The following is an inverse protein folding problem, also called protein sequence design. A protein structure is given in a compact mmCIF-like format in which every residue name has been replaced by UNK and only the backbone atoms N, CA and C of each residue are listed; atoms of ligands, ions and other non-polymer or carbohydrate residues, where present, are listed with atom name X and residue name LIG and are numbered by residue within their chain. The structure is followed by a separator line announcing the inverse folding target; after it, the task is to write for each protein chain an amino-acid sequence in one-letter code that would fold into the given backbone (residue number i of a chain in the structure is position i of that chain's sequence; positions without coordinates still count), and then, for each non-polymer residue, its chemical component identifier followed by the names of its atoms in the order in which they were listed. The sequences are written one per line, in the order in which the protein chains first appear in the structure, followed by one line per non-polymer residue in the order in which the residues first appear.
data_IF_120823021595
#
_entry.id   IF_120823021595
#
_cell.length_a   1.000
_cell.length_b   1.000
_cell.length_c   1.000
_cell.angle_alpha   90.00
_cell.angle_beta   90.00
_cell.angle_gamma   90.00
#
_symmetry.space_group_name_H-M   'P 1'
#
loop_
_entity.id
_entity.type
_entity.pdbx_description
1 polymer ?
#
# COMPACT_ATOMS: atom_id res chain seq x y z
N UNK A 1 5.91 21.28 27.71
CA UNK A 1 4.97 21.63 26.61
C UNK A 1 3.58 20.36 27.64
N UNK A 2 2.61 21.08 26.79
CA UNK A 2 1.26 20.70 27.81
C UNK A 2 1.10 19.84 26.11
N UNK A 3 0.95 18.23 27.29
CA UNK A 3 0.47 17.16 26.37
C UNK A 3 -0.84 17.09 25.56
N UNK A 4 -0.87 16.65 24.13
CA UNK A 4 -2.09 16.67 23.67
C UNK A 4 -2.59 15.38 23.24
N UNK A 5 -3.95 15.21 24.39
CA UNK A 5 -4.76 13.95 24.32
C UNK A 5 -6.02 13.95 24.07
N UNK A 6 -6.29 14.95 23.09
CA UNK A 6 -7.79 15.22 22.45
C UNK A 6 -7.99 14.49 20.89
N UNK A 7 -8.95 13.85 20.92
CA UNK A 7 -9.21 13.08 19.37
C UNK A 7 -9.97 14.52 18.49
N UNK A 8 -10.05 14.39 17.12
CA UNK A 8 -10.78 15.39 16.79
C UNK A 8 -11.94 15.33 16.49
N UNK A 9 -13.09 14.68 17.08
CA UNK A 9 -13.85 14.29 17.60
C UNK A 9 -14.53 15.23 18.75
N UNK A 10 -13.43 15.86 19.81
CA UNK A 10 -14.00 16.21 20.82
C UNK A 10 -13.60 17.61 20.76
N UNK A 11 -12.61 18.21 19.56
CA UNK A 11 -12.70 19.44 19.72
C UNK A 11 -13.71 20.23 18.43
N UNK A 12 -14.53 19.34 17.89
CA UNK A 12 -15.75 19.55 16.96
C UNK A 12 -16.94 20.07 17.63
N UNK A 13 -17.50 21.42 16.83
CA UNK A 13 -18.32 22.00 17.21
C UNK A 13 -19.19 21.99 16.20
N UNK A 14 -20.40 22.21 16.61
CA UNK A 14 -21.55 21.94 16.01
C UNK A 14 -22.49 22.95 15.03
N UNK A 15 -21.95 22.85 13.42
CA UNK A 15 -22.25 23.61 12.50
C UNK A 15 -21.10 24.44 12.17
N UNK A 16 -19.44 23.84 12.86
CA UNK A 16 -18.13 24.40 12.11
C UNK A 16 -17.86 23.85 10.46
N UNK A 17 -17.72 24.46 9.99
CA UNK A 17 -17.03 25.07 8.67
C UNK A 17 -15.41 25.06 8.08
N UNK A 18 -14.83 23.79 8.12
CA UNK A 18 -13.12 23.89 7.83
C UNK A 18 -12.78 24.16 6.60
N UNK A 19 -13.77 24.38 5.58
CA UNK A 19 -13.20 24.19 4.24
C UNK A 19 -13.69 25.53 3.23
N UNK A 20 -13.14 25.86 2.40
CA UNK A 20 -13.95 26.74 1.25
C UNK A 20 -13.75 26.30 0.08
N UNK A 21 -14.50 25.78 -0.45
CA UNK A 21 -14.81 24.89 -1.90
C UNK A 21 -15.44 25.89 -2.89
N UNK A 22 -14.72 26.74 -3.85
CA UNK A 22 -14.91 27.54 -5.15
C UNK A 22 -16.80 27.26 -5.27
N UNK A 23 -17.16 28.61 -5.16
CA UNK A 23 -18.70 27.80 -5.67
C UNK A 23 -19.04 27.71 -6.85
N UNK A 24 -19.12 26.65 -7.57
CA UNK A 24 -19.47 26.47 -8.96
C UNK A 24 -20.71 27.29 -9.14
N UNK A 25 -21.36 27.25 -10.36
CA UNK A 25 -22.63 27.73 -10.85
C UNK A 25 -22.79 26.26 -11.51
N UNK A 26 -23.33 25.35 -10.74
CA UNK A 26 -23.59 23.51 -11.30
C UNK A 26 -25.43 23.95 -10.71
N UNK A 27 -26.26 23.77 -11.98
CA UNK A 27 -27.52 23.35 -11.86
C UNK A 27 -27.99 22.59 -10.31
N UNK A 28 -28.62 22.85 -9.68
CA UNK A 28 -29.12 21.61 -8.25
C UNK A 28 -29.43 20.79 -9.00
N UNK A 29 -29.02 19.37 -8.35
CA UNK A 29 -29.44 18.11 -8.45
C UNK A 29 -30.59 17.73 -7.43
N UNK A 30 -31.43 17.58 -7.58
CA UNK A 30 -32.78 17.64 -6.21
C UNK A 30 -32.56 15.24 -6.77
N UNK A 31 -31.52 14.39 -5.33
CA UNK A 31 -31.52 13.22 -5.72
C UNK A 31 -32.94 13.19 -5.02
N UNK A 32 -33.98 11.90 -5.56
CA UNK A 32 -34.74 10.94 -5.37
C UNK A 32 -34.19 10.26 -3.66
N UNK A 33 -35.52 10.69 -2.80
CA UNK A 33 -35.77 10.30 -1.32
C UNK A 33 -35.04 8.88 -1.30
N UNK A 34 -35.43 7.91 -1.83
CA UNK A 34 -35.18 6.60 -1.85
C UNK A 34 -33.98 6.25 -1.91
N UNK A 35 -33.32 7.49 -2.16
CA UNK A 35 -31.56 7.49 -2.12
C UNK A 35 -30.80 7.94 -1.72
N UNK A 36 -31.68 8.76 -0.72
CA UNK A 36 -30.40 9.92 0.06
C UNK A 36 -30.18 8.86 1.22
N UNK A 37 -28.96 9.82 1.88
CA UNK A 37 -28.76 8.85 2.87
C UNK A 37 -29.46 9.32 4.02
N UNK A 38 -30.17 8.36 4.93
CA UNK A 38 -31.31 8.90 5.84
C UNK A 38 -30.57 9.55 7.34
N UNK A 39 -28.99 9.42 7.43
CA UNK A 39 -28.54 9.58 8.74
C UNK A 39 -27.35 10.41 7.83
N UNK A 40 -27.20 11.78 8.34
CA UNK A 40 -25.77 12.64 8.24
C UNK A 40 -24.74 11.55 8.68
N UNK A 41 -23.70 11.74 8.14
CA UNK A 41 -22.29 11.00 8.71
C UNK A 41 -21.58 12.27 9.58
N UNK A 42 -21.41 11.27 10.80
CA UNK A 42 -20.45 11.62 11.57
C UNK A 42 -19.02 11.93 11.85
N UNK A 43 -18.88 12.79 10.54
CA UNK A 43 -17.58 13.64 10.54
C UNK A 43 -17.73 14.63 11.77
N UNK A 44 -15.89 15.03 11.99
CA UNK A 44 -15.83 16.09 12.63
C UNK A 44 -15.94 17.62 12.22
N UNK A 45 -16.30 18.36 12.81
CA UNK A 45 -17.04 19.59 12.24
C UNK A 45 -15.88 20.79 12.98
N UNK A 46 -14.85 20.98 12.23
CA UNK A 46 -13.30 21.92 12.97
C UNK A 46 -13.64 23.08 11.74
N UNK A 47 -12.79 23.87 12.65
CA UNK A 47 -12.36 24.84 11.92
C UNK A 47 -10.77 24.68 10.93
N UNK A 48 -10.03 24.98 9.31
CA UNK A 48 -9.19 24.73 9.50
C UNK A 48 -8.04 25.04 10.15
N UNK A 49 -8.31 25.58 11.18
CA UNK A 49 -6.86 26.11 11.88
C UNK A 49 -7.06 24.59 13.31
N UNK A 50 -8.46 24.70 13.59
CA UNK A 50 -8.44 23.38 14.53
C UNK A 50 -7.83 22.18 13.48
N UNK A 51 -7.97 21.99 12.39
CA UNK A 51 -7.17 20.87 11.65
C UNK A 51 -5.94 20.41 11.81
N UNK A 52 -5.29 21.86 11.29
CA UNK A 52 -3.67 22.04 11.72
C UNK A 52 -2.90 21.79 12.32
N UNK A 53 -4.10 22.14 13.83
CA UNK A 53 -3.41 22.71 14.72
C UNK A 53 -2.85 20.62 15.57
N UNK A 54 -4.55 20.23 14.65
CA UNK A 54 -4.69 18.84 15.68
C UNK A 54 -3.59 17.90 15.05
N UNK A 55 -3.45 17.68 13.34
CA UNK A 55 -1.98 17.25 13.00
C UNK A 55 -0.93 17.49 13.37
N UNK A 56 -0.95 18.72 13.43
CA UNK A 56 0.66 19.04 13.88
C UNK A 56 0.98 18.41 15.09
N UNK A 57 0.07 18.89 16.33
CA UNK A 57 0.05 17.77 17.59
C UNK A 57 0.28 16.69 17.66
N UNK A 58 -0.55 15.44 16.37
CA UNK A 58 -0.25 14.50 16.47
C UNK A 58 0.66 14.12 16.18
N UNK A 59 1.44 14.44 14.96
CA UNK A 59 2.56 14.82 14.21
C UNK A 59 3.94 14.16 14.97
N UNK A 60 3.90 15.25 15.73
CA UNK A 60 5.08 15.69 17.07
C UNK A 60 5.04 14.59 18.11
N UNK A 61 3.64 13.30 18.30
CA UNK A 61 3.65 12.06 18.75
C UNK A 61 3.87 10.76 18.40
N UNK A 62 4.34 11.44 17.10
CA UNK A 62 5.24 9.31 16.33
C UNK A 62 6.83 9.75 15.96
N UNK A 63 7.12 8.91 16.49
CA UNK A 63 8.26 8.47 16.11
C UNK A 63 8.81 8.56 14.76
N UNK A 64 9.75 8.47 14.00
CA UNK A 64 9.91 8.08 12.61
C UNK A 64 11.89 8.35 12.40
N UNK A 65 11.43 7.77 10.77
CA UNK A 65 13.25 7.84 10.32
C UNK A 65 13.44 8.81 10.62
N UNK A 66 12.85 10.29 10.25
CA UNK A 66 13.22 11.51 10.04
C UNK A 66 13.60 12.09 11.47
N UNK A 67 12.84 11.32 12.54
CA UNK A 67 13.03 12.01 14.28
C UNK A 67 14.49 10.97 14.78
N UNK A 68 14.78 10.50 14.42
CA UNK A 68 15.91 9.38 14.68
C UNK A 68 16.23 8.23 14.53
N UNK A 69 17.06 7.26 15.04
CA UNK A 69 17.50 5.92 14.73
C UNK A 69 16.03 4.66 14.96
N UNK A 70 16.29 4.15 13.82
CA UNK A 70 14.91 3.25 13.67
C UNK A 70 14.99 1.89 13.12
N UNK A 71 15.59 1.28 14.20
CA UNK A 71 16.21 -0.47 13.69
C UNK A 71 15.04 -1.43 13.48
N UNK A 72 14.46 -1.61 12.61
CA UNK A 72 13.34 -2.46 13.01
C UNK A 72 13.74 -3.62 11.98
N UNK A 73 13.96 -5.01 12.54
CA UNK A 73 14.20 -6.00 11.35
C UNK A 73 13.42 -6.24 10.75
N UNK A 74 13.71 -6.77 9.25
CA UNK A 74 12.95 -7.22 8.10
C UNK A 74 12.20 -5.88 7.37
N UNK A 75 11.97 -4.95 8.11
CA UNK A 75 11.53 -3.38 7.59
C UNK A 75 12.34 -2.40 6.45
N UNK A 76 13.86 -2.28 6.71
CA UNK A 76 14.67 -1.85 6.02
C UNK A 76 13.92 -0.36 6.09
N UNK A 77 14.16 0.40 7.17
CA UNK A 77 13.86 1.51 7.83
C UNK A 77 15.03 2.46 7.50
N UNK A 78 15.37 2.66 5.92
CA UNK A 78 16.02 3.75 5.44
C UNK A 78 15.82 5.15 5.38
N UNK A 79 16.53 6.07 5.14
CA UNK A 79 16.09 7.37 4.76
C UNK A 79 15.32 7.46 3.62
N UNK A 80 14.51 8.17 3.38
CA UNK A 80 13.41 8.72 2.34
C UNK A 80 13.57 9.99 1.57
N UNK A 81 14.73 10.29 0.83
CA UNK A 81 14.63 11.26 0.18
C UNK A 81 13.70 12.02 -0.40
N UNK A 82 13.67 13.56 0.54
CA UNK A 82 12.83 14.61 -0.12
C UNK A 82 12.37 14.75 -1.55
N UNK A 83 13.72 14.65 -2.35
CA UNK A 83 13.06 14.57 -3.50
C UNK A 83 11.98 13.90 -3.96
N UNK A 84 12.09 12.81 -3.51
CA UNK A 84 11.04 11.73 -4.08
C UNK A 84 9.47 12.09 -3.62
N UNK A 85 9.60 12.78 -2.67
CA UNK A 85 7.70 13.49 -2.17
C UNK A 85 7.75 14.74 -3.10
N UNK A 86 8.56 15.74 -3.31
CA UNK A 86 8.69 16.42 -4.40
C UNK A 86 8.54 16.17 -5.69
N UNK A 87 8.52 15.25 -6.30
CA UNK A 87 8.67 14.47 -7.38
C UNK A 87 7.48 13.75 -8.06
N UNK A 88 7.19 13.30 -6.80
CA UNK A 88 5.81 12.39 -6.86
C UNK A 88 4.62 13.25 -6.54
N UNK A 89 5.09 14.77 -6.58
CA UNK A 89 3.77 15.80 -6.52
C UNK A 89 3.37 16.58 -7.80
N UNK A 90 4.15 16.34 -9.00
CA UNK A 90 4.57 16.61 -10.22
C UNK A 90 3.13 16.61 -11.13
N UNK A 91 2.46 17.62 -11.46
CA UNK A 91 1.34 16.85 -12.36
C UNK A 91 1.13 15.99 -13.24
N UNK A 92 2.35 15.34 -13.75
CA UNK A 92 2.44 14.55 -14.69
C UNK A 92 2.66 13.22 -13.78
N UNK A 93 2.34 13.46 -12.71
CA UNK A 93 2.38 12.12 -11.88
C UNK A 93 0.96 11.73 -10.88
N UNK A 94 0.42 13.26 -10.50
CA UNK A 94 -0.35 13.16 -9.33
C UNK A 94 -1.84 13.23 -9.95
N UNK A 95 -1.91 14.31 -11.30
CA UNK A 95 -3.18 14.73 -11.67
C UNK A 95 -3.00 13.43 -13.01
N UNK A 96 -3.30 12.16 -13.02
CA UNK A 96 -3.23 11.17 -14.07
C UNK A 96 -4.31 10.53 -13.49
N UNK A 97 -5.45 10.50 -15.00
CA UNK A 97 -6.37 9.42 -14.74
C UNK A 97 -5.60 8.10 -15.47
N UNK A 98 -5.56 6.93 -14.44
CA UNK A 98 -5.61 5.47 -14.89
C UNK A 98 -5.89 5.02 -16.38
N UNK A 99 -7.13 5.51 -16.76
CA UNK A 99 -7.77 4.97 -18.13
C UNK A 99 -7.49 6.33 -18.67
N UNK A 100 -6.99 7.30 -19.08
CA UNK A 100 -6.65 8.13 -20.16
C UNK A 100 -6.03 7.73 -21.36
N UNK A 101 -6.18 8.31 -22.49
CA UNK A 101 -5.51 7.65 -23.44
C UNK A 101 -3.83 7.69 -23.53
N UNK A 102 -3.46 6.28 -23.66
CA UNK A 102 -1.74 6.01 -23.58
C UNK A 102 -0.81 6.80 -24.38
N UNK A 103 -1.55 7.60 -25.55
CA UNK A 103 -1.17 8.76 -25.98
C UNK A 103 0.02 10.08 -25.48
N UNK A 104 -1.31 10.47 -24.25
CA UNK A 104 -0.91 11.56 -23.34
C UNK A 104 0.27 11.42 -21.93
N UNK A 105 0.46 10.23 -21.90
CA UNK A 105 0.97 9.64 -20.38
C UNK A 105 2.56 9.09 -21.55
N UNK A 106 2.44 9.09 -22.10
CA UNK A 106 4.11 9.05 -22.92
C UNK A 106 5.28 9.13 -21.77
N UNK A 107 5.64 9.84 -20.98
CA UNK A 107 5.99 9.74 -20.41
C UNK A 107 6.29 8.99 -18.89
N UNK A 108 5.00 9.01 -17.99
CA UNK A 108 5.25 7.65 -17.34
C UNK A 108 5.28 6.28 -18.23
N UNK A 109 4.54 5.98 -18.74
CA UNK A 109 4.81 4.85 -19.87
C UNK A 109 6.18 4.43 -19.66
N UNK A 110 7.07 5.51 -19.99
CA UNK A 110 8.35 5.28 -20.47
C UNK A 110 9.13 5.11 -18.64
N UNK A 111 8.55 5.59 -17.76
CA UNK A 111 9.72 5.70 -16.67
C UNK A 111 8.98 4.23 -16.13
N UNK A 112 7.82 3.25 -16.02
CA UNK A 112 7.39 2.26 -15.96
C UNK A 112 8.11 0.98 -16.70
N UNK A 113 8.54 1.02 -17.82
CA UNK A 113 9.58 0.16 -18.43
C UNK A 113 10.46 0.28 -18.51
N UNK A 114 11.40 1.09 -18.20
CA UNK A 114 12.78 1.50 -17.79
C UNK A 114 12.79 1.05 -15.86
N UNK A 115 11.70 1.18 -15.09
CA UNK A 115 12.06 0.60 -13.68
C UNK A 115 11.84 -0.64 -13.91
N UNK A 116 10.48 -1.31 -14.62
CA UNK A 116 10.65 -3.00 -14.81
C UNK A 116 12.01 -3.39 -15.40
N UNK A 117 12.48 -2.99 -16.13
CA UNK A 117 13.98 -2.98 -16.74
C UNK A 117 14.80 -3.29 -15.11
N UNK A 118 15.21 -2.15 -15.26
CA UNK A 118 16.15 -1.89 -13.94
C UNK A 118 16.18 -3.11 -13.03
N UNK A 119 14.86 -3.25 -12.26
CA UNK A 119 14.25 -4.68 -11.27
C UNK A 119 14.74 -5.68 -11.79
N UNK A 120 14.25 -6.35 -13.40
CA UNK A 120 14.48 -6.90 -13.95
C UNK A 120 16.02 -7.39 -14.16
N UNK A 121 16.88 -6.31 -14.30
CA UNK A 121 18.49 -6.56 -13.95
C UNK A 121 18.79 -6.91 -12.63
N UNK A 122 18.27 -6.35 -12.01
CA UNK A 122 18.67 -5.97 -10.28
C UNK A 122 18.41 -7.37 -9.95
N UNK A 123 17.73 -8.03 -10.27
CA UNK A 123 16.61 -9.37 -10.09
C UNK A 123 17.50 -11.04 -10.68
N UNK A 124 18.09 -10.38 -11.31
CA UNK A 124 18.35 -11.86 -13.20
C UNK A 124 17.52 -12.26 -13.31
N UNK A 125 15.96 -11.64 -13.72
CA UNK A 125 14.53 -12.31 -14.31
C UNK A 125 14.46 -11.37 -15.05
N UNK A 126 13.85 -12.27 -16.35
CA UNK A 126 13.22 -11.99 -17.43
C UNK A 126 12.50 -10.76 -17.70
N UNK A 127 11.45 -10.45 -16.36
CA UNK A 127 10.67 -9.65 -16.68
C UNK A 127 10.15 -9.16 -15.17
N UNK A 128 9.53 -7.87 -14.86
CA UNK A 128 9.02 -7.25 -13.85
C UNK A 128 8.02 -6.61 -13.81
N UNK A 129 6.94 -7.40 -12.98
CA UNK A 129 5.45 -6.41 -12.81
C UNK A 129 5.82 -5.71 -11.66
N UNK A 130 4.65 -4.17 -12.26
CA UNK A 130 4.71 -3.44 -11.31
C UNK A 130 3.39 -3.01 -10.60
N UNK A 131 2.77 -4.19 -10.96
CA UNK A 131 1.42 -4.18 -10.42
C UNK A 131 1.33 -4.64 -9.13
N UNK A 132 1.84 -5.57 -8.66
CA UNK A 132 1.45 -5.37 -7.19
C UNK A 132 1.82 -4.68 -6.20
N UNK A 133 1.02 -3.79 -5.32
CA UNK A 133 0.77 -3.11 -4.46
C UNK A 133 1.78 -3.13 -2.94
N UNK A 134 1.59 -4.39 -2.75
CA UNK A 134 2.61 -4.42 -1.09
C UNK A 134 3.21 -5.99 -1.82
N UNK A 135 4.18 -6.28 -0.66
CA UNK A 135 4.78 -7.60 -0.69
C UNK A 135 4.29 -8.73 -0.69
N UNK A 136 3.21 -8.94 -0.14
CA UNK A 136 2.03 -9.82 0.57
C UNK A 136 1.39 -10.25 -1.00
N UNK A 137 1.12 -8.77 -1.41
CA UNK A 137 0.33 -8.84 -2.99
C UNK A 137 1.20 -9.27 -4.40
N UNK A 138 2.84 -9.19 -4.14
CA UNK A 138 3.27 -9.41 -4.77
C UNK A 138 3.84 -11.45 -4.47
N UNK A 139 4.16 -11.68 -3.41
CA UNK A 139 3.88 -12.88 -3.20
C UNK A 139 2.61 -13.92 -3.67
N UNK A 140 1.18 -13.08 -3.26
CA UNK A 140 0.18 -13.92 -4.09
C UNK A 140 -0.28 -14.03 -5.38
N UNK A 141 0.75 -12.45 -6.25
CA UNK A 141 0.97 -12.50 -7.89
C UNK A 141 1.81 -13.75 -8.13
N UNK A 142 3.04 -14.08 -7.53
CA UNK A 142 4.23 -14.78 -7.94
C UNK A 142 3.74 -16.39 -7.71
N UNK A 143 2.59 -16.25 -6.53
CA UNK A 143 1.96 -18.01 -6.33
C UNK A 143 0.82 -18.30 -7.37
N UNK A 144 -0.05 -17.35 -7.45
CA UNK A 144 -0.74 -17.52 -8.89
C UNK A 144 -0.30 -17.90 -10.53
N UNK A 145 1.31 -16.98 -10.89
CA UNK A 145 1.52 -17.27 -12.04
C UNK A 145 2.65 -19.03 -11.95
N UNK A 146 2.71 -19.35 -10.81
CA UNK A 146 3.07 -20.18 -10.31
C UNK A 146 1.83 -21.67 -10.88
N UNK A 147 0.94 -21.55 -10.43
CA UNK A 147 -0.67 -22.06 -10.37
C UNK A 147 -0.84 -22.41 -12.14
N UNK A 148 -1.07 -21.32 -12.73
CA UNK A 148 -1.37 -21.06 -13.91
C UNK A 148 -0.15 -21.87 -14.88
N UNK A 149 1.26 -21.68 -14.41
CA UNK A 149 2.12 -22.64 -14.99
C UNK A 149 1.80 -23.64 -15.03
N UNK A 150 2.07 -24.76 -14.12
CA UNK A 150 1.26 -25.76 -13.76
C UNK A 150 -0.10 -26.46 -14.51
N UNK A 151 -0.98 -25.54 -14.23
CA UNK A 151 -2.37 -25.89 -14.75
C UNK A 151 -2.13 -25.87 -16.75
N UNK A 152 -1.37 -25.06 -16.70
CA UNK A 152 -0.87 -24.70 -18.42
C UNK A 152 -0.33 -26.03 -18.72
N UNK A 153 0.40 -26.99 -17.65
CA UNK A 153 0.85 -28.22 -17.91
C UNK A 153 0.29 -29.48 -17.42
N UNK A 154 -1.19 -29.25 -17.48
CA UNK A 154 -1.92 -30.04 -16.79
C UNK A 154 -1.15 -31.34 -15.51
N UNK A 155 -0.20 -30.25 -14.98
CA UNK A 155 0.00 -31.04 -13.72
C UNK A 155 -0.36 -30.75 -12.13
N UNK A 156 -1.72 -31.38 -12.25
CA UNK A 156 -2.73 -30.48 -11.06
C UNK A 156 -2.43 -30.83 -9.82
N UNK A 157 -1.43 -31.71 -9.66
CA UNK A 157 -1.05 -32.53 -8.73
C UNK A 157 -0.25 -31.54 -7.32
N UNK A 158 0.80 -30.60 -8.18
CA UNK A 158 1.13 -29.39 -7.15
C UNK A 158 0.41 -28.77 -6.39
N UNK A 159 0.05 -29.23 -5.36
CA UNK A 159 -1.27 -28.38 -4.58
C UNK A 159 -0.32 -27.93 -3.14
N UNK A 160 1.25 -28.27 -2.99
CA UNK A 160 1.92 -27.73 -1.60
C UNK A 160 2.89 -26.78 -2.10
N UNK A 161 3.06 -25.99 -1.08
CA UNK A 161 3.65 -24.92 -0.95
C UNK A 161 4.75 -25.38 -0.02
N UNK A 162 6.78 -25.71 0.21
CA UNK A 162 7.23 -25.53 1.03
C UNK A 162 7.24 -24.37 1.74
N UNK A 163 7.47 -23.80 2.97
CA UNK A 163 7.59 -23.02 3.71
C UNK A 163 8.55 -23.16 4.79
N UNK A 164 9.64 -22.56 5.14
CA UNK A 164 10.60 -22.58 6.36
C UNK A 164 9.50 -21.81 7.48
N UNK A 165 9.98 -22.93 8.59
CA UNK A 165 9.30 -22.33 10.18
C UNK A 165 10.08 -20.83 10.15
N UNK A 166 10.99 -20.43 9.69
CA UNK A 166 11.65 -19.12 10.00
C UNK A 166 10.77 -18.28 8.90
N UNK A 167 10.22 -18.19 7.92
CA UNK A 167 9.48 -17.75 7.03
C UNK A 167 8.83 -16.36 7.60
N UNK A 168 8.37 -15.47 6.79
CA UNK A 168 7.52 -14.18 7.13
C UNK A 168 6.12 -14.98 7.16
N UNK A 169 4.82 -14.08 8.35
CA UNK A 169 3.72 -14.93 8.44
C UNK A 169 2.84 -14.49 7.37
N UNK A 170 3.21 -14.17 6.08
CA UNK A 170 2.71 -13.50 4.78
C UNK A 170 2.70 -14.67 3.85
N UNK A 171 3.81 -15.37 3.80
CA UNK A 171 4.19 -16.46 3.28
C UNK A 171 2.93 -18.02 3.14
N UNK A 172 3.01 -18.36 4.64
CA UNK A 172 1.50 -19.27 4.44
C UNK A 172 0.31 -18.39 4.27
N UNK A 173 0.16 -17.55 4.74
CA UNK A 173 -0.90 -16.66 4.27
C UNK A 173 -1.38 -16.90 2.68
N UNK A 174 -0.43 -15.92 1.80
CA UNK A 174 -0.45 -15.86 0.56
C UNK A 174 -0.82 -17.29 -0.28
N UNK A 175 0.18 -18.06 0.16
CA UNK A 175 -0.17 -19.76 -0.22
C UNK A 175 -1.68 -20.03 -0.10
N UNK A 176 -2.44 -19.90 1.41
CA UNK A 176 -4.15 -20.55 1.65
C UNK A 176 -4.81 -19.54 0.56
N UNK A 177 -4.75 -18.57 0.65
CA UNK A 177 -5.58 -17.37 -0.56
C UNK A 177 -5.51 -17.81 -1.64
N UNK A 178 -4.29 -18.35 -2.50
CA UNK A 178 -3.40 -18.91 -3.63
C UNK A 178 -4.49 -20.30 -4.01
N UNK A 179 -4.39 -20.73 -2.53
CA UNK A 179 -5.58 -22.16 -2.83
C UNK A 179 -4.39 -23.07 -2.75
N UNK A 180 -3.09 -23.26 -2.18
CA UNK A 180 -2.24 -24.50 -1.84
C UNK A 180 -2.69 -24.32 -0.12
N UNK A 181 -1.86 -25.93 -0.21
CA UNK A 181 -1.93 -26.21 1.07
C UNK A 181 -0.25 -25.83 1.63
N UNK A 182 0.37 -25.76 2.73
CA UNK A 182 1.60 -25.75 3.26
C UNK A 182 2.13 -27.02 3.82
N UNK A 183 3.60 -27.13 3.83
CA UNK A 183 4.49 -27.95 4.53
C UNK A 183 5.39 -26.73 5.50
N UNK A 184 5.39 -27.17 6.15
CA UNK A 184 6.51 -26.66 7.30
C UNK A 184 7.75 -27.25 7.22
N UNK A 185 8.87 -26.63 7.07
CA UNK A 185 10.35 -28.02 7.14
C UNK A 185 11.03 -27.14 8.04
N UNK A 186 11.20 -27.58 9.22
CA UNK A 186 12.25 -27.44 10.50
C UNK A 186 13.90 -27.01 9.96
N UNK A 187 14.05 -25.57 10.68
CA UNK A 187 15.15 -25.07 10.53
C UNK A 187 16.15 -25.98 11.65
N UNK A 188 17.69 -26.16 10.81
CA UNK A 188 18.91 -26.48 11.77
C UNK A 188 18.78 -25.93 12.65
N UNK A 189 19.47 -26.21 13.51
CA UNK A 189 20.28 -25.74 14.98
C UNK A 189 21.19 -24.52 14.67
N UNK A 190 21.41 -23.99 13.74
CA UNK A 190 22.23 -22.92 13.20
C UNK A 190 21.29 -21.91 11.99
N UNK A 191 20.02 -22.15 12.78
CA UNK A 191 18.58 -21.56 11.91
C UNK A 191 18.97 -21.19 10.29
N UNK A 192 19.92 -22.56 9.86
CA UNK A 192 19.86 -22.55 8.31
C UNK A 192 18.44 -23.42 7.92
N UNK A 193 18.59 -23.92 6.41
CA UNK A 193 17.34 -24.65 5.84
C UNK A 193 18.12 -25.70 6.21
N UNK A 194 17.00 -26.95 6.85
CA UNK A 194 17.56 -28.45 6.69
C UNK A 194 17.28 -28.79 5.75
N UNK A 195 18.24 -29.67 4.78
CA UNK A 195 18.10 -29.96 3.53
C UNK A 195 17.52 -31.57 3.72
N UNK A 196 18.05 -32.21 4.87
CA UNK A 196 17.69 -33.81 4.50
C UNK A 196 16.09 -33.76 5.29
N UNK A 197 15.77 -32.42 5.69
CA UNK A 197 13.66 -32.33 5.55
C UNK A 197 13.26 -31.64 4.97
N UNK A 198 13.55 -30.98 3.80
CA UNK A 198 13.39 -30.85 2.56
C UNK A 198 13.04 -31.50 1.49
#
# INVERSE_FOLDING_TARGET
MKYYNKLIFEISEKNRIGYSLEKKNLPEVKLPNNIKAVNQAELPEVSEFDVVRHYTNVSQKNFGVETGFYPLGSCTMKYNPKINDELATLSGFANIHPLQPAKTVQGLLKIYYETQRMLSEISGLAAYSLNPFAGAHGELAGLMIIKAYHEKRKDYQRKLIIVPDSAHGTNPASATVCGFDTVEIKSNPDGTVNLAAL
#
